data_IF_018926539057
#
_entry.id   IF_018926539057
#
_cell.length_a   1.000
_cell.length_b   1.000
_cell.length_c   1.000
_cell.angle_alpha   90.00
_cell.angle_beta   90.00
_cell.angle_gamma   90.00
#
_symmetry.space_group_name_H-M   'P 1'
#
loop_
_entity.id
_entity.type
_entity.pdbx_description
1 polymer ?
#
# COMPACT_ATOMS: atom_id res chain seq x y z
N UNK A 1 -26.35 -44.00 -22.09
CA UNK A 1 -25.92 -43.05 -22.23
C UNK A 1 -26.10 -42.01 -20.27
N UNK A 2 -25.37 -42.31 -19.29
CA UNK A 2 -25.34 -41.05 -18.01
C UNK A 2 -25.98 -40.02 -18.35
N UNK A 3 -27.00 -39.39 -17.76
CA UNK A 3 -27.64 -38.06 -17.63
C UNK A 3 -26.35 -37.22 -16.93
N UNK A 4 -26.10 -36.63 -17.66
CA UNK A 4 -25.01 -34.91 -17.23
C UNK A 4 -25.63 -34.83 -15.92
N UNK A 5 -26.94 -34.92 -15.76
CA UNK A 5 -27.30 -34.52 -13.97
C UNK A 5 -26.48 -35.53 -12.96
N UNK A 6 -26.16 -36.42 -13.56
CA UNK A 6 -26.18 -38.27 -12.36
C UNK A 6 -24.45 -37.67 -12.70
N UNK A 7 -23.77 -37.58 -13.61
CA UNK A 7 -22.18 -37.29 -13.65
C UNK A 7 -22.04 -36.10 -12.60
N UNK A 8 -23.00 -34.76 -12.99
CA UNK A 8 -22.67 -33.52 -12.07
C UNK A 8 -22.94 -34.08 -10.34
N UNK A 9 -23.46 -34.27 -10.00
CA UNK A 9 -24.14 -35.08 -8.47
C UNK A 9 -23.12 -36.05 -8.05
N UNK A 10 -22.64 -36.82 -8.98
CA UNK A 10 -21.25 -37.55 -8.28
C UNK A 10 -20.35 -37.02 -8.04
N UNK A 11 -19.77 -35.31 -8.96
CA UNK A 11 -19.08 -35.14 -9.13
C UNK A 11 -19.49 -33.87 -7.62
N UNK A 12 -20.24 -33.44 -7.31
CA UNK A 12 -20.62 -32.46 -6.21
C UNK A 12 -20.60 -33.91 -5.12
N UNK A 13 -20.97 -34.85 -4.96
CA UNK A 13 -20.80 -35.40 -3.48
C UNK A 13 -19.47 -35.82 -2.99
N UNK A 14 -18.49 -36.39 -4.36
CA UNK A 14 -17.19 -36.53 -4.26
C UNK A 14 -16.37 -35.37 -3.55
N UNK A 15 -16.79 -34.51 -3.91
CA UNK A 15 -15.70 -33.03 -3.89
C UNK A 15 -16.28 -32.62 -2.02
N UNK A 16 -17.79 -33.02 -1.80
CA UNK A 16 -17.95 -32.60 -0.28
C UNK A 16 -17.04 -34.09 0.49
N UNK A 17 -17.59 -35.18 -0.14
CA UNK A 17 -16.29 -36.12 0.64
C UNK A 17 -14.72 -36.23 0.74
N UNK A 18 -14.09 -35.57 -0.28
CA UNK A 18 -13.26 -34.87 0.01
C UNK A 18 -12.93 -33.38 0.80
N UNK A 19 -13.72 -32.38 0.93
CA UNK A 19 -13.55 -31.36 1.73
C UNK A 19 -13.86 -31.92 3.31
N UNK A 20 -14.43 -32.99 3.36
CA UNK A 20 -14.83 -33.33 5.05
C UNK A 20 -13.24 -34.38 5.19
N UNK A 21 -12.61 -35.41 4.47
CA UNK A 21 -11.32 -35.32 4.75
C UNK A 21 -10.48 -34.87 5.14
N UNK A 22 -10.03 -33.61 4.58
CA UNK A 22 -9.56 -32.71 4.54
C UNK A 22 -9.70 -32.05 6.01
N UNK A 23 -10.76 -32.14 6.14
CA UNK A 23 -11.42 -30.92 7.30
C UNK A 23 -10.75 -32.24 9.00
N UNK A 24 -11.14 -33.17 8.51
CA UNK A 24 -10.96 -34.22 9.36
C UNK A 24 -9.44 -34.09 9.82
N UNK A 25 -8.67 -34.79 8.60
CA UNK A 25 -7.30 -34.20 8.64
C UNK A 25 -6.76 -33.49 9.68
N UNK A 26 -7.42 -32.26 9.35
CA UNK A 26 -6.76 -31.01 10.16
C UNK A 26 -6.83 -30.95 11.48
N UNK A 27 -8.16 -31.39 11.69
CA UNK A 27 -8.40 -31.96 12.70
C UNK A 27 -7.88 -32.56 13.79
N UNK A 28 -7.17 -34.14 12.95
CA UNK A 28 -6.43 -34.87 14.00
C UNK A 28 -4.90 -34.21 14.21
N UNK A 29 -4.17 -33.51 12.74
CA UNK A 29 -3.10 -32.79 12.83
C UNK A 29 -3.34 -32.12 14.11
N UNK A 30 -4.28 -30.82 14.51
CA UNK A 30 -4.35 -30.13 15.37
C UNK A 30 -4.94 -30.88 16.87
N UNK A 31 -5.31 -31.92 17.02
CA UNK A 31 -5.44 -32.91 18.10
C UNK A 31 -3.99 -33.52 18.73
N UNK A 32 -3.33 -33.79 17.30
CA UNK A 32 -1.63 -34.75 17.78
C UNK A 32 -1.12 -33.40 17.94
N UNK A 33 -0.99 -32.06 17.33
CA UNK A 33 -0.43 -31.04 18.20
C UNK A 33 -0.40 -30.46 19.50
N UNK A 34 -2.15 -30.63 19.76
CA UNK A 34 -2.04 -30.70 21.06
C UNK A 34 -1.80 -31.37 22.38
N UNK A 35 -1.86 -33.07 21.71
CA UNK A 35 -1.58 -33.98 22.80
C UNK A 35 0.09 -33.95 22.99
N UNK A 36 0.52 -33.56 22.05
CA UNK A 36 2.28 -33.56 22.36
C UNK A 36 2.46 -31.60 22.89
N UNK A 37 1.56 -31.73 23.87
CA UNK A 37 1.72 -30.26 25.06
C UNK A 37 3.11 -30.08 24.71
N UNK A 38 3.08 -28.61 24.15
CA UNK A 38 3.95 -27.70 24.16
C UNK A 38 4.93 -27.46 25.86
N UNK A 39 6.25 -27.75 26.07
CA UNK A 39 6.46 -28.07 27.51
C UNK A 39 6.54 -26.26 27.98
N UNK A 40 6.06 -26.28 29.22
CA UNK A 40 5.99 -24.56 29.91
C UNK A 40 7.54 -24.04 30.02
N UNK A 41 8.57 -24.87 29.44
CA UNK A 41 9.81 -24.25 29.31
C UNK A 41 9.70 -23.29 27.30
N UNK A 42 9.24 -24.48 26.86
CA UNK A 42 9.27 -23.94 25.36
C UNK A 42 8.68 -22.85 25.07
N UNK A 43 6.97 -22.51 25.90
CA UNK A 43 6.16 -21.67 26.18
C UNK A 43 6.44 -20.20 26.77
N UNK A 44 7.48 -20.47 28.01
CA UNK A 44 7.97 -19.29 28.59
C UNK A 44 9.35 -18.69 27.41
N UNK A 45 9.54 -19.33 26.71
CA UNK A 45 10.72 -18.77 25.49
C UNK A 45 10.47 -17.77 24.35
N UNK A 46 9.08 -19.11 24.80
CA UNK A 46 8.63 -17.98 22.82
C UNK A 46 8.27 -17.04 24.00
N UNK A 47 7.36 -16.78 24.64
CA UNK A 47 6.75 -15.47 25.25
C UNK A 47 7.87 -14.55 25.38
N UNK A 48 9.47 -14.88 25.51
CA UNK A 48 10.79 -13.99 25.68
C UNK A 48 10.50 -13.56 24.37
N UNK A 49 11.08 -14.22 23.50
CA UNK A 49 11.17 -14.18 21.73
C UNK A 49 10.09 -12.79 21.50
N UNK A 50 9.09 -13.48 21.62
CA UNK A 50 7.82 -12.45 21.09
C UNK A 50 8.04 -11.21 22.02
N UNK A 51 8.20 -11.30 23.37
CA UNK A 51 8.35 -9.56 24.04
C UNK A 51 9.81 -8.81 23.33
N UNK A 52 11.01 -9.31 22.84
CA UNK A 52 12.22 -8.96 22.15
C UNK A 52 11.50 -8.76 20.77
N UNK A 53 10.77 -9.17 19.64
CA UNK A 53 10.54 -9.09 18.61
C UNK A 53 9.30 -7.77 18.73
N UNK A 54 8.88 -7.70 19.56
CA UNK A 54 7.65 -6.90 20.02
C UNK A 54 8.57 -5.14 20.52
N UNK A 55 9.77 -5.10 21.31
CA UNK A 55 10.36 -3.92 21.27
C UNK A 55 11.59 -3.85 19.91
N UNK A 56 11.73 -4.85 19.28
CA UNK A 56 12.33 -4.35 17.94
C UNK A 56 11.29 -3.70 17.03
N UNK A 57 10.32 -4.50 17.01
CA UNK A 57 8.94 -3.77 16.09
C UNK A 57 9.38 -2.24 16.90
N UNK A 58 9.08 -1.76 17.77
CA UNK A 58 8.48 -0.29 18.04
C UNK A 58 10.00 0.43 17.89
N UNK A 59 11.03 -0.02 18.22
CA UNK A 59 12.38 0.92 17.56
C UNK A 59 12.69 0.67 16.03
N UNK A 60 11.88 0.02 15.10
CA UNK A 60 11.38 0.00 14.04
C UNK A 60 11.09 1.14 13.29
N UNK A 61 9.41 1.08 13.93
CA UNK A 61 8.10 1.56 13.34
C UNK A 61 8.05 2.99 14.49
N UNK A 62 8.85 4.29 14.12
CA UNK A 62 8.17 5.18 15.39
C UNK A 62 6.86 5.96 14.92
N UNK A 63 6.54 6.91 15.83
CA UNK A 63 5.01 7.35 15.40
C UNK A 63 4.09 6.39 14.49
N UNK A 64 3.95 7.12 13.39
CA UNK A 64 2.59 6.34 12.62
C UNK A 64 2.54 5.73 12.00
N UNK A 65 3.93 4.92 11.72
CA UNK A 65 4.86 3.73 11.19
C UNK A 65 4.36 2.29 12.18
N UNK A 66 4.19 2.65 13.55
CA UNK A 66 3.95 1.74 14.16
C UNK A 66 3.08 1.89 15.12
N UNK A 67 2.34 3.14 15.88
CA UNK A 67 0.97 2.99 16.96
C UNK A 67 0.02 2.72 16.23
N UNK A 68 -0.59 1.91 17.66
CA UNK A 68 -1.85 1.43 17.37
C UNK A 68 -2.76 2.89 17.10
N UNK A 69 -3.43 1.95 15.93
CA UNK A 69 -4.28 2.99 14.97
C UNK A 69 -5.66 3.02 15.62
N UNK A 70 -5.71 4.01 17.24
CA UNK A 70 -7.15 4.02 18.31
C UNK A 70 -6.35 5.70 18.35
N UNK A 71 -7.96 5.83 19.10
CA UNK A 71 -8.33 7.49 19.59
C UNK A 71 -6.94 7.82 19.57
N UNK A 72 -5.45 8.09 20.14
CA UNK A 72 -4.57 8.59 20.56
C UNK A 72 -3.73 8.74 19.64
N UNK A 73 -3.59 8.29 18.54
CA UNK A 73 -3.10 8.20 17.50
C UNK A 73 -2.74 9.70 16.81
N UNK A 74 -4.90 9.96 16.62
CA UNK A 74 -5.16 11.55 15.95
C UNK A 74 -4.23 12.62 16.23
N UNK A 75 -3.71 12.79 18.14
CA UNK A 75 -2.69 13.67 18.10
C UNK A 75 -1.12 13.05 17.52
N UNK A 76 -0.69 12.62 17.13
CA UNK A 76 0.48 12.32 16.55
C UNK A 76 1.15 13.36 15.63
N UNK A 77 2.48 14.01 15.35
CA UNK A 77 2.48 14.75 14.91
C UNK A 77 2.82 14.15 13.23
N UNK A 78 2.70 14.75 12.20
CA UNK A 78 2.70 14.46 10.93
C UNK A 78 3.91 14.82 10.56
N UNK A 79 4.24 14.07 9.46
CA UNK A 79 5.60 14.04 8.29
C UNK A 79 7.25 13.96 9.20
N UNK A 80 7.18 13.42 10.26
CA UNK A 80 8.43 13.09 11.09
C UNK A 80 9.06 12.07 11.31
N UNK A 81 7.92 10.87 10.76
CA UNK A 81 8.40 9.87 11.17
C UNK A 81 9.38 9.13 10.35
N UNK A 82 8.85 10.22 8.60
CA UNK A 82 9.84 8.83 7.11
C UNK A 82 10.45 9.85 6.77
N UNK A 83 11.74 9.24 6.39
CA UNK A 83 12.34 10.22 4.96
C UNK A 83 12.29 9.88 3.40
N UNK A 84 11.86 10.88 2.35
CA UNK A 84 11.52 10.10 1.15
C UNK A 84 13.11 9.58 1.01
N UNK A 85 12.71 8.72 0.02
CA UNK A 85 13.96 7.87 -0.58
C UNK A 85 14.24 6.55 0.27
N UNK A 86 13.73 6.38 1.83
CA UNK A 86 14.61 6.06 2.66
C UNK A 86 13.50 4.58 2.59
N UNK A 87 13.62 3.39 2.91
CA UNK A 87 12.38 2.24 2.98
C UNK A 87 11.77 2.71 4.41
N UNK A 88 10.39 2.65 3.91
CA UNK A 88 9.79 2.81 5.42
C UNK A 88 9.32 1.75 5.59
N UNK A 89 9.64 0.97 6.96
CA UNK A 89 9.39 0.22 7.87
C UNK A 89 7.84 0.41 8.53
N UNK A 90 6.74 -0.78 8.17
CA UNK A 90 5.65 -0.44 8.54
C UNK A 90 5.00 -1.40 9.19
N UNK A 91 4.10 -1.33 10.41
CA UNK A 91 3.51 -2.51 10.69
C UNK A 91 1.63 -3.25 9.80
N UNK A 92 1.73 -3.94 10.09
CA UNK A 92 0.82 -4.76 9.17
C UNK A 92 -0.38 -4.82 10.30
N UNK A 93 0.38 -5.34 11.42
CA UNK A 93 -0.53 -6.01 12.64
C UNK A 93 0.21 -6.74 13.34
N UNK A 94 -0.47 -8.04 14.12
CA UNK A 94 -0.19 -8.56 15.08
C UNK A 94 0.15 -9.85 15.16
N UNK A 95 1.12 -10.87 15.36
CA UNK A 95 1.26 -12.19 15.15
C UNK A 95 0.93 -12.47 16.45
N UNK A 96 0.93 -13.63 17.27
CA UNK A 96 0.91 -14.85 18.62
C UNK A 96 1.45 -15.83 18.31
N UNK A 97 2.40 -16.22 18.69
CA UNK A 97 3.35 -17.01 18.53
C UNK A 97 2.22 -18.12 19.54
N UNK A 98 2.61 -17.66 20.83
CA UNK A 98 1.76 -18.75 21.80
C UNK A 98 1.15 -17.80 22.69
N UNK A 99 -0.41 -18.35 23.03
CA UNK A 99 -1.18 -17.98 23.63
C UNK A 99 -0.69 -16.58 24.76
N UNK A 100 -1.27 -15.27 24.86
CA UNK A 100 -0.71 -14.34 25.70
C UNK A 100 0.36 -13.59 25.72
N UNK A 101 0.58 -14.46 24.32
CA UNK A 101 2.08 -13.31 23.65
C UNK A 101 1.82 -13.03 22.33
N UNK A 102 1.99 -11.29 21.72
CA UNK A 102 2.08 -10.62 20.74
C UNK A 102 2.96 -9.78 20.54
N UNK A 103 3.56 -9.91 19.20
CA UNK A 103 4.61 -8.59 18.30
C UNK A 103 3.56 -8.38 17.32
N UNK A 104 4.42 -7.20 17.07
CA UNK A 104 3.83 -6.30 16.16
C UNK A 104 4.67 -6.84 14.57
N UNK A 105 3.77 -7.67 13.99
CA UNK A 105 4.58 -7.65 12.44
C UNK A 105 4.82 -6.42 11.40
N UNK A 106 6.32 -6.45 11.45
CA UNK A 106 6.94 -5.06 10.86
C UNK A 106 7.67 -5.67 9.33
N UNK A 107 7.10 -4.95 7.91
CA UNK A 107 7.50 -5.25 6.70
C UNK A 107 8.58 -3.76 6.18
N UNK A 108 9.34 -4.08 5.29
CA UNK A 108 10.18 -3.22 4.73
C UNK A 108 8.97 -2.69 3.32
N UNK A 109 8.06 -1.58 3.52
CA UNK A 109 7.54 -0.64 2.34
C UNK A 109 8.24 0.86 1.71
N UNK A 110 7.54 1.14 0.95
CA UNK A 110 7.87 1.99 -0.01
C UNK A 110 9.14 3.10 0.70
N UNK A 111 9.75 2.61 -0.59
CA UNK A 111 11.55 2.92 -0.78
C UNK A 111 12.02 1.46 -0.60
N UNK A 112 11.47 0.30 -0.61
CA UNK A 112 11.82 -1.05 -0.10
C UNK A 112 11.21 -1.42 -1.72
N UNK A 113 9.86 -1.62 -1.79
CA UNK A 113 9.16 -2.49 -2.55
C UNK A 113 7.34 -2.53 -2.17
N UNK A 114 7.10 -3.31 -2.47
CA UNK A 114 5.48 -3.30 -2.69
C UNK A 114 4.53 -4.35 -1.86
N UNK A 115 3.10 -4.07 -1.30
CA UNK A 115 2.23 -5.04 -0.67
C UNK A 115 1.29 -5.54 -1.24
N UNK A 116 0.71 -6.36 -1.27
CA UNK A 116 -0.33 -6.94 -1.95
C UNK A 116 -0.99 -7.88 -0.42
N UNK A 117 -2.12 -8.36 -0.91
CA UNK A 117 -3.12 -9.03 -0.19
C UNK A 117 -4.24 -9.41 -0.93
N UNK A 118 -4.49 -11.09 -1.21
CA UNK A 118 -5.19 -11.89 -2.01
C UNK A 118 -6.36 -11.26 -2.13
N UNK A 119 -7.64 -10.98 -0.86
CA UNK A 119 -8.33 -10.56 -0.67
C UNK A 119 -8.58 -8.61 -0.68
N UNK A 120 -9.49 -8.57 -1.28
CA UNK A 120 -9.94 -7.39 -1.97
C UNK A 120 -10.95 -6.54 -0.52
N UNK A 121 -11.17 -5.02 -0.74
CA UNK A 121 -11.72 -4.28 0.02
C UNK A 121 -12.91 -4.76 -0.05
N UNK A 122 -13.58 -5.65 -0.92
CA UNK A 122 -15.23 -6.50 0.13
C UNK A 122 -15.38 -7.00 1.34
N UNK A 123 -13.90 -7.17 1.38
CA UNK A 123 -13.47 -7.91 2.91
C UNK A 123 -13.49 -6.54 3.54
N UNK A 124 -14.22 -5.92 4.98
CA UNK A 124 -14.37 -4.64 5.75
C UNK A 124 -13.17 -4.94 6.44
N UNK A 125 -12.41 -6.28 6.96
CA UNK A 125 -10.99 -6.53 7.67
C UNK A 125 -9.66 -6.02 6.55
N UNK A 126 -9.99 -6.17 5.24
CA UNK A 126 -9.44 -5.69 4.37
C UNK A 126 -9.18 -4.28 4.27
N UNK A 127 -10.83 -3.57 3.53
CA UNK A 127 -10.74 -2.34 3.83
C UNK A 127 -10.14 -1.58 4.70
N UNK A 128 -10.37 -1.57 6.00
CA UNK A 128 -9.91 -0.98 7.02
C UNK A 128 -8.46 -1.22 6.94
N UNK A 129 -7.99 -2.54 7.00
CA UNK A 129 -6.49 -2.45 7.08
C UNK A 129 -5.78 -1.61 5.99
N UNK A 130 -6.48 -1.33 4.67
CA UNK A 130 -5.63 -0.76 3.84
C UNK A 130 -5.65 0.43 3.74
N UNK A 131 -7.24 1.19 4.74
CA UNK A 131 -6.63 2.51 4.99
C UNK A 131 -5.82 2.72 6.22
N UNK A 132 -5.99 2.32 6.97
CA UNK A 132 -4.82 2.00 8.11
C UNK A 132 -3.65 2.02 7.57
N UNK A 133 -3.01 1.56 6.85
CA UNK A 133 -2.26 1.22 6.25
C UNK A 133 -1.59 2.91 5.47
N UNK A 134 -2.71 3.17 4.40
CA UNK A 134 -2.60 4.55 3.67
C UNK A 134 -2.03 5.61 4.61
N UNK A 135 -3.01 5.41 5.76
CA UNK A 135 -2.96 6.77 6.32
C UNK A 135 -1.48 6.71 7.33
N UNK A 136 -1.21 5.69 8.02
CA UNK A 136 0.31 5.65 8.05
C UNK A 136 1.58 6.26 7.48
N UNK A 137 1.62 5.77 6.24
CA UNK A 137 2.36 6.10 5.52
C UNK A 137 2.43 7.69 4.69
N UNK A 138 1.08 8.00 4.74
CA UNK A 138 0.37 9.72 4.42
C UNK A 138 0.98 10.09 5.81
N UNK A 139 1.02 10.01 7.09
CA UNK A 139 1.02 11.00 7.93
C UNK A 139 2.71 10.77 8.68
N UNK A 140 3.03 9.51 8.52
CA UNK A 140 4.62 9.53 8.55
C UNK A 140 5.51 10.35 7.29
N UNK A 141 5.35 10.39 6.53
CA UNK A 141 5.78 11.08 5.53
C UNK A 141 6.13 12.70 5.38
N UNK A 142 6.65 13.84 5.15
CA UNK A 142 6.36 15.01 4.95
C UNK A 142 5.24 15.16 3.98
N UNK A 143 4.72 16.38 4.55
CA UNK A 143 3.63 17.19 3.40
C UNK A 143 4.39 17.19 2.35
N UNK A 144 2.92 16.86 1.12
CA UNK A 144 4.24 16.89 -0.25
C UNK A 144 4.62 15.71 -0.71
N UNK A 145 5.58 14.30 -0.22
CA UNK A 145 6.17 13.60 -0.33
C UNK A 145 5.45 12.56 -0.91
N UNK A 146 4.26 12.12 -0.57
CA UNK A 146 3.46 11.55 -1.24
C UNK A 146 2.28 11.52 -1.97
N UNK A 147 2.23 10.83 -2.81
CA UNK A 147 0.83 11.38 -3.95
C UNK A 147 0.16 9.85 -4.67
N UNK A 148 -1.13 10.07 -4.46
CA UNK A 148 -1.73 8.74 -4.05
C UNK A 148 -2.62 8.36 -5.27
N UNK A 149 -2.84 7.61 -5.85
CA UNK A 149 -3.46 7.11 -7.43
C UNK A 149 -4.25 5.98 -6.68
N UNK A 150 -5.54 5.99 -6.08
CA UNK A 150 -6.46 5.08 -5.73
C UNK A 150 -7.42 4.51 -6.67
N UNK A 151 -7.47 3.93 -6.36
CA UNK A 151 -8.39 2.44 -7.46
C UNK A 151 -9.52 1.86 -6.39
N UNK A 152 -10.43 1.77 -6.70
CA UNK A 152 -11.55 0.79 -6.19
C UNK A 152 -12.73 0.92 -7.61
N UNK A 153 -12.13 -0.31 -7.54
CA UNK A 153 -13.56 -0.91 -8.83
C UNK A 153 -14.39 -1.73 -8.32
N UNK A 154 -14.48 -1.99 -7.08
CA UNK A 154 -15.56 -2.87 -6.15
C UNK A 154 -17.09 -2.00 -5.47
N UNK A 155 -16.30 -1.03 -4.68
CA UNK A 155 -17.09 -0.30 -4.04
C UNK A 155 -17.38 1.34 -4.73
N UNK A 156 -16.90 1.63 -6.12
CA UNK A 156 -17.16 2.63 -6.67
C UNK A 156 -16.62 4.13 -5.45
N UNK A 157 -15.40 3.43 -5.36
CA UNK A 157 -14.39 4.45 -4.52
C UNK A 157 -14.68 4.47 -3.21
N UNK A 158 -16.16 4.00 -2.86
CA UNK A 158 -16.47 4.37 -1.26
C UNK A 158 -15.34 4.02 -0.01
N UNK A 159 -14.75 3.07 -0.49
CA UNK A 159 -12.94 2.48 0.19
C UNK A 159 -12.52 4.13 0.81
N UNK A 160 -12.24 4.72 0.22
CA UNK A 160 -11.54 6.43 -0.21
C UNK A 160 -12.03 7.74 0.44
N UNK A 161 -13.99 6.72 0.64
CA UNK A 161 -14.44 8.25 0.87
C UNK A 161 -13.68 8.78 2.96
N UNK A 162 -12.97 8.45 3.69
CA UNK A 162 -13.04 8.93 4.51
C UNK A 162 -11.77 10.04 4.46
N UNK A 163 -11.27 9.85 3.18
CA UNK A 163 -9.72 10.59 2.30
C UNK A 163 -10.84 11.69 1.78
N UNK A 164 -11.88 11.91 1.37
CA UNK A 164 -12.06 13.40 0.43
C UNK A 164 -11.67 14.52 0.59
N UNK A 165 -11.24 14.84 2.32
CA UNK A 165 -10.65 16.00 2.38
C UNK A 165 -8.90 16.21 1.75
N UNK A 166 -8.63 15.14 1.46
CA UNK A 166 -7.45 15.13 -0.01
C UNK A 166 -7.91 15.53 -1.27
N UNK A 167 -9.00 14.60 -1.64
CA UNK A 167 -9.48 15.01 -3.19
C UNK A 167 -9.82 16.53 -3.35
N UNK A 168 -10.40 17.25 -2.20
CA UNK A 168 -11.20 18.49 -2.34
C UNK A 168 -9.88 19.03 -1.67
N UNK A 169 -9.12 19.12 -1.85
CA UNK A 169 -7.68 20.12 -1.65
C UNK A 169 -6.53 19.47 -2.91
N UNK A 170 -7.40 19.03 -4.01
CA UNK A 170 -6.42 18.67 -5.07
C UNK A 170 -4.83 17.90 -4.57
N UNK A 171 -4.84 17.55 -3.32
CA UNK A 171 -3.57 16.55 -3.24
C UNK A 171 -3.60 15.23 -3.76
N UNK A 172 -4.95 14.51 -4.18
CA UNK A 172 -4.99 13.12 -4.76
C UNK A 172 -5.71 13.37 -6.07
N UNK A 173 -6.01 12.30 -6.93
CA UNK A 173 -6.84 12.52 -7.51
C UNK A 173 -8.61 12.20 -7.69
N UNK A 174 -8.87 11.78 -7.78
CA UNK A 174 -10.31 10.88 -7.60
C UNK A 174 -9.81 9.68 -7.62
N UNK A 175 -10.53 8.97 -6.74
CA UNK A 175 -9.78 7.32 -7.28
C UNK A 175 -11.08 6.67 -8.25
N UNK A 176 -9.70 6.08 -9.12
CA UNK A 176 -10.59 5.14 -10.53
C UNK A 176 -11.73 4.31 -10.18
N UNK A 177 -12.38 4.57 -10.67
CA UNK A 177 -13.87 2.67 -10.14
C UNK A 177 -14.13 1.96 -11.63
N UNK A 178 -13.55 2.45 -12.73
CA UNK A 178 -13.63 1.27 -13.75
C UNK A 178 -12.31 1.10 -14.31
N UNK A 179 -12.19 -0.06 -15.15
CA UNK A 179 -10.99 -0.46 -16.13
C UNK A 179 -10.17 1.23 -17.08
N UNK A 180 -11.01 2.30 -17.46
CA UNK A 180 -10.27 2.89 -18.00
C UNK A 180 -9.59 4.06 -17.30
N UNK A 181 -10.41 3.63 -16.15
CA UNK A 181 -9.76 4.77 -14.94
C UNK A 181 -8.48 4.27 -14.44
N UNK A 182 -8.24 3.38 -13.89
CA UNK A 182 -7.05 2.01 -13.48
C UNK A 182 -5.90 2.13 -15.01
N UNK A 183 -6.23 1.71 -16.19
CA UNK A 183 -5.64 1.88 -17.03
C UNK A 183 -4.82 3.52 -16.93
N UNK A 184 -5.58 4.65 -16.81
CA UNK A 184 -4.68 6.12 -16.97
C UNK A 184 -4.14 5.87 -15.53
N UNK A 185 -4.56 5.41 -14.53
CA UNK A 185 -3.45 5.33 -13.19
C UNK A 185 -2.29 4.20 -13.73
N UNK A 186 -2.25 3.06 -14.31
CA UNK A 186 -1.14 2.36 -14.80
C UNK A 186 -0.07 3.47 -15.74
N UNK A 187 -0.81 3.82 -16.72
CA UNK A 187 0.10 4.98 -17.42
C UNK A 187 0.50 6.05 -16.46
N UNK A 188 0.12 6.41 -15.82
CA UNK A 188 0.48 7.62 -15.29
C UNK A 188 1.73 6.84 -14.40
N UNK A 189 1.80 5.97 -13.68
CA UNK A 189 2.78 5.15 -12.80
C UNK A 189 3.87 4.47 -13.89
N UNK A 190 3.94 4.36 -15.08
CA UNK A 190 4.58 4.23 -16.41
C UNK A 190 5.28 5.21 -16.89
N UNK A 191 4.92 6.52 -16.93
CA UNK A 191 5.15 7.93 -17.49
C UNK A 191 6.56 8.41 -16.64
N UNK A 192 6.08 8.37 -15.28
CA UNK A 192 6.98 8.51 -13.99
C UNK A 192 8.10 7.73 -13.71
N UNK A 193 7.98 6.05 -14.09
CA UNK A 193 9.14 5.53 -14.72
C UNK A 193 10.00 5.71 -15.78
N UNK A 194 9.46 6.19 -16.64
CA UNK A 194 10.05 6.60 -17.93
C UNK A 194 10.96 8.01 -17.94
N UNK A 195 10.39 8.87 -17.14
CA UNK A 195 11.00 10.34 -16.93
C UNK A 195 12.53 10.28 -15.92
N UNK A 196 12.19 9.38 -15.01
CA UNK A 196 13.03 8.75 -13.57
C UNK A 196 14.44 8.03 -14.55
N UNK A 197 13.69 7.20 -15.62
CA UNK A 197 15.14 6.56 -16.48
C UNK A 197 15.41 7.36 -17.50
N UNK A 198 14.99 8.34 -17.97
CA UNK A 198 15.59 9.57 -18.62
C UNK A 198 16.18 10.93 -17.81
N UNK A 199 16.81 10.68 -17.01
CA UNK A 199 17.16 11.11 -15.78
C UNK A 199 16.45 12.69 -15.13
N UNK A 200 15.19 12.21 -14.79
CA UNK A 200 14.25 13.27 -14.40
C UNK A 200 14.71 13.40 -12.78
N UNK A 201 14.53 14.06 -11.98
CA UNK A 201 14.83 14.12 -10.74
C UNK A 201 13.29 14.53 -10.49
N UNK A 202 12.65 13.26 -9.38
CA UNK A 202 11.38 13.43 -9.16
C UNK A 202 11.56 12.66 -7.49
N UNK A 203 11.53 13.43 -6.73
CA UNK A 203 11.66 13.03 -5.13
C UNK A 203 10.58 13.13 -4.43
N UNK A 204 9.20 12.91 -4.79
CA UNK A 204 7.90 12.30 -4.40
C UNK A 204 8.05 10.90 -4.75
N UNK A 205 7.03 10.30 -4.20
CA UNK A 205 6.43 9.14 -4.15
C UNK A 205 5.08 8.65 -4.79
N UNK A 206 4.79 8.21 -5.70
CA UNK A 206 3.60 7.64 -6.36
C UNK A 206 3.35 6.51 -5.42
N UNK A 207 2.28 6.05 -4.66
CA UNK A 207 1.61 5.16 -4.41
C UNK A 207 0.35 4.82 -5.16
N UNK A 208 0.20 3.59 -5.97
CA UNK A 208 -0.82 2.72 -6.35
C UNK A 208 -1.66 2.19 -5.49
N UNK A 209 -2.85 2.59 -5.13
CA UNK A 209 -3.41 2.46 -3.82
C UNK A 209 -4.67 1.68 -3.95
N UNK A 210 -4.95 -0.11 -4.55
CA UNK A 210 -5.76 -0.56 -5.44
C UNK A 210 -6.91 -1.40 -4.16
N UNK A 211 -7.78 -0.71 -3.91
CA UNK A 211 -8.76 -1.47 -3.24
C UNK A 211 -9.37 -2.39 -3.66
N UNK A 212 -10.05 -2.62 -5.07
CA UNK A 212 -10.08 -3.55 -5.61
C UNK A 212 -10.13 -3.51 -7.20
N UNK A 213 -9.60 -4.16 -7.72
CA UNK A 213 -8.87 -4.27 -9.56
C UNK A 213 -10.47 -4.23 -10.02
N UNK A 214 -10.68 -3.24 -11.11
CA UNK A 214 -11.89 -3.03 -11.76
C UNK A 214 -12.31 -4.30 -13.08
N UNK A 215 -13.64 -4.72 -12.86
CA UNK A 215 -13.96 -5.63 -13.66
C UNK A 215 -13.46 -5.28 -15.81
N UNK A 216 -13.16 -6.58 -16.08
CA UNK A 216 -12.25 -6.77 -17.15
C UNK A 216 -10.90 -6.52 -16.82
N UNK A 217 -10.11 -5.90 -15.98
CA UNK A 217 -8.89 -6.04 -15.88
C UNK A 217 -8.37 -7.55 -16.01
N UNK A 218 -7.77 -7.64 -17.02
CA UNK A 218 -7.11 -8.93 -17.08
C UNK A 218 -5.55 -9.10 -17.27
N UNK A 219 -4.90 -10.31 -18.38
CA UNK A 219 -3.42 -10.14 -18.68
C UNK A 219 -2.46 -8.95 -18.84
N UNK A 220 -3.20 -8.18 -19.33
CA UNK A 220 -2.53 -6.53 -19.99
C UNK A 220 -2.60 -5.96 -18.78
N UNK A 221 -3.56 -5.47 -17.83
CA UNK A 221 -2.96 -4.95 -16.88
C UNK A 221 -2.07 -5.27 -15.50
N UNK A 222 -2.64 -6.78 -15.63
CA UNK A 222 -1.31 -7.90 -14.76
C UNK A 222 -0.15 -7.60 -15.52
N UNK A 223 0.22 -7.80 -16.74
CA UNK A 223 1.79 -7.70 -16.73
C UNK A 223 2.23 -6.27 -16.62
N UNK A 224 1.07 -4.85 -17.00
CA UNK A 224 1.55 -3.80 -16.68
C UNK A 224 2.00 -3.81 -15.29
N UNK A 225 1.21 -3.93 -14.45
CA UNK A 225 1.38 -4.24 -12.55
C UNK A 225 2.66 -5.14 -12.32
N UNK A 226 2.93 -5.98 -13.41
CA UNK A 226 4.44 -6.71 -13.30
C UNK A 226 5.51 -6.08 -13.34
N UNK A 227 5.63 -5.25 -14.74
CA UNK A 227 6.72 -4.21 -15.07
C UNK A 227 6.34 -2.64 -14.38
N UNK A 228 5.93 -2.31 -13.49
CA UNK A 228 5.50 -1.64 -12.77
C UNK A 228 6.14 -2.36 -11.10
N UNK A 229 5.91 -3.41 -11.27
CA UNK A 229 6.43 -4.26 -9.43
C UNK A 229 7.94 -3.99 -9.83
N UNK A 230 8.70 -4.33 -11.06
CA UNK A 230 9.86 -4.43 -11.51
C UNK A 230 10.50 -3.32 -11.15
N UNK A 231 10.44 -1.98 -11.98
CA UNK A 231 10.82 -1.08 -12.49
C UNK A 231 10.36 0.04 -11.52
N UNK A 232 9.42 -0.06 -10.52
CA UNK A 232 8.53 1.13 -9.92
C UNK A 232 9.34 1.63 -8.26
N UNK A 233 10.01 0.48 -7.89
CA UNK A 233 10.79 1.08 -6.45
C UNK A 233 11.70 1.79 -6.84
N UNK A 234 12.33 1.97 -8.09
CA UNK A 234 14.22 2.79 -8.13
C UNK A 234 13.49 4.21 -8.98
N UNK A 235 11.84 4.40 -9.45
CA UNK A 235 11.51 5.35 -9.75
C UNK A 235 10.56 6.26 -8.71
N UNK A 236 10.73 5.77 -7.43
CA UNK A 236 9.47 6.10 -6.40
C UNK A 236 8.27 5.57 -6.64
N UNK A 237 7.85 4.52 -7.24
CA UNK A 237 6.62 3.99 -7.60
C UNK A 237 6.35 2.94 -6.71
N UNK A 238 5.76 2.39 -6.53
CA UNK A 238 4.73 1.80 -5.28
C UNK A 238 3.49 1.17 -5.51
N UNK A 239 3.16 0.01 -5.00
CA UNK A 239 1.67 -0.67 -5.32
C UNK A 239 1.29 -1.30 -4.10
N UNK A 240 0.48 -0.86 -2.99
CA UNK A 240 -0.33 -1.02 -2.53
C UNK A 240 -1.83 -2.44 -2.78
N UNK A 241 -2.00 -3.13 -2.66
CA UNK A 241 -3.05 -3.93 -3.87
C UNK A 241 -3.71 -5.07 -3.08
N UNK A 242 -4.89 -4.75 -2.83
CA UNK A 242 -5.87 -5.64 -2.59
C UNK A 242 -6.67 -6.57 -3.23
N UNK A 243 -6.22 -7.75 -3.19
CA UNK A 243 -7.41 -9.22 -4.07
C UNK A 243 -6.38 -9.09 -5.03
N UNK A 244 -4.99 -9.13 -4.84
CA UNK A 244 -4.12 -9.51 -5.79
C UNK A 244 -3.40 -10.86 -5.08
N UNK A 245 -2.83 -11.83 -5.80
CA UNK A 245 -3.38 -12.41 -7.27
C UNK A 245 -4.53 -12.10 -7.27
N UNK A 246 -5.59 -12.25 -8.03
CA UNK A 246 -6.88 -12.45 -8.63
C UNK A 246 -7.20 -13.53 -8.18
N UNK A 247 -8.84 -14.13 -7.65
CA UNK A 247 -8.79 -15.40 -7.30
C UNK A 247 -8.21 -16.14 -8.71
N UNK A 248 -8.04 -17.17 -8.77
CA UNK A 248 -7.70 -18.34 -10.47
C UNK A 248 -9.25 -18.71 -10.96
N UNK A 249 -9.34 -18.22 -12.30
CA UNK A 249 -10.27 -18.68 -12.37
C UNK A 249 -10.20 -19.90 -13.87
N UNK A 250 -11.05 -20.72 -13.91
CA UNK A 250 -10.87 -21.91 -14.52
C UNK A 250 -10.72 -21.66 -16.25
N UNK A 251 -9.37 -22.05 -16.66
CA UNK A 251 -8.95 -21.66 -17.94
C UNK A 251 -7.66 -20.11 -18.49
N UNK A 252 -8.03 -19.81 -17.55
CA UNK A 252 -6.78 -18.41 -17.30
C UNK A 252 -6.07 -18.46 -16.83
N UNK A 253 -4.81 -18.04 -17.50
CA UNK A 253 -3.43 -17.99 -17.01
C UNK A 253 -3.47 -17.58 -15.45
N UNK A 254 -2.92 -18.25 -14.40
CA UNK A 254 -2.33 -17.23 -13.30
C UNK A 254 -1.82 -16.04 -13.65
N UNK A 255 -2.55 -14.82 -12.80
CA UNK A 255 -1.88 -13.85 -12.85
C UNK A 255 0.07 -13.71 -12.39
N UNK A 256 0.97 -13.01 -12.93
CA UNK A 256 2.17 -13.22 -12.24
C UNK A 256 2.45 -12.80 -11.29
N UNK A 257 3.62 -13.86 -10.25
CA UNK A 257 3.79 -13.09 -9.06
C UNK A 257 4.27 -11.42 -9.62
N UNK A 258 4.50 -10.38 -8.32
CA UNK A 258 5.33 -9.45 -8.85
C UNK A 258 6.21 -9.24 -7.94
N UNK A 259 7.06 -8.94 -8.85
CA UNK A 259 8.81 -8.49 -8.05
C UNK A 259 8.63 -7.73 -7.00
N UNK A 260 9.54 -7.65 -5.94
CA UNK A 260 9.76 -6.93 -4.80
C UNK A 260 8.40 -6.69 -4.12
N UNK A 261 7.76 -7.37 -4.23
CA UNK A 261 6.58 -7.81 -3.56
C UNK A 261 6.55 -8.32 -2.16
N UNK A 262 5.91 -7.71 -0.93
CA UNK A 262 5.39 -8.79 0.29
C UNK A 262 3.81 -8.97 -0.35
N UNK A 263 3.56 -10.31 0.04
CA UNK A 263 2.28 -10.77 0.04
C UNK A 263 1.74 -11.18 1.04
N UNK A 264 0.73 -10.86 1.47
CA UNK A 264 -0.23 -11.17 2.59
C UNK A 264 -1.65 -12.24 1.80
N UNK A 265 -1.91 -13.85 2.39
CA UNK A 265 -2.39 -14.63 2.03
C UNK A 265 -3.34 -15.06 3.06
N UNK A 266 -4.65 -15.17 2.49
CA UNK A 266 -6.00 -14.95 3.90
C UNK A 266 -5.76 -16.93 4.12
N UNK A 267 -5.24 -17.04 5.13
CA UNK A 267 -5.06 -18.23 6.26
C UNK A 267 -6.45 -18.73 6.63
N UNK A 268 -7.50 -18.26 7.09
CA UNK A 268 -8.65 -18.68 7.60
C UNK A 268 -8.87 -17.64 8.93
N UNK A 269 -10.12 -17.55 9.34
CA UNK A 269 -10.66 -17.24 10.82
C UNK A 269 -9.90 -15.59 11.39
N UNK A 270 -9.54 -14.89 9.99
CA UNK A 270 -9.46 -13.62 9.90
C UNK A 270 -7.69 -13.48 10.17
N UNK A 271 -6.87 -14.20 9.79
CA UNK A 271 -5.69 -14.24 9.71
C UNK A 271 -5.01 -14.46 8.72
N UNK A 272 -3.69 -14.06 8.79
CA UNK A 272 -3.15 -13.75 7.50
C UNK A 272 -1.48 -14.82 7.34
N UNK A 273 -1.50 -15.19 6.50
CA UNK A 273 0.23 -15.49 6.39
C UNK A 273 0.88 -14.33 5.34
N UNK A 274 2.37 -14.35 5.90
CA UNK A 274 3.27 -13.03 5.51
C UNK A 274 4.25 -13.74 4.42
N UNK A 275 4.64 -13.21 3.25
CA UNK A 275 5.64 -14.02 2.69
C UNK A 275 6.93 -13.34 2.89
N UNK A 276 8.01 -13.87 2.82
CA UNK A 276 9.32 -12.76 2.96
C UNK A 276 9.40 -11.70 2.21
N UNK A 277 10.05 -10.68 2.69
CA UNK A 277 9.65 -9.03 2.23
C UNK A 277 10.92 -9.03 1.22
N UNK A 278 10.87 -7.89 0.64
CA UNK A 278 12.11 -7.84 -0.70
C UNK A 278 13.01 -7.48 -0.36
N UNK A 279 14.76 -7.94 -0.98
CA UNK A 279 15.80 -7.24 -0.22
C UNK A 279 15.98 -8.04 0.29
N UNK A 280 17.39 -8.25 0.78
CA UNK A 280 17.94 -9.15 1.95
C UNK A 280 17.29 -9.65 2.89
N UNK A 281 16.23 -9.09 3.13
CA UNK A 281 15.18 -9.21 4.56
C UNK A 281 14.66 -10.50 4.72
N UNK A 282 14.64 -11.54 4.80
CA UNK A 282 14.05 -12.79 4.82
C UNK A 282 13.62 -13.12 6.54
N UNK A 283 12.02 -13.29 6.43
CA UNK A 283 11.51 -14.45 7.71
C UNK A 283 12.39 -15.50 7.88
N UNK A 284 12.31 -16.54 6.98
CA UNK A 284 12.58 -17.78 6.80
C UNK A 284 14.04 -17.87 5.91
N UNK A 285 14.90 -18.89 6.03
CA UNK A 285 15.75 -19.17 4.94
C UNK A 285 15.15 -20.02 3.78
N UNK A 286 14.20 -20.81 4.25
CA UNK A 286 13.19 -21.33 2.87
C UNK A 286 12.37 -20.46 1.86
N UNK A 287 12.35 -19.34 2.25
CA UNK A 287 11.81 -18.25 1.40
C UNK A 287 10.20 -18.77 1.80
N UNK A 288 9.38 -19.48 2.69
CA UNK A 288 7.90 -19.51 3.00
C UNK A 288 7.41 -18.42 3.54
N UNK A 289 8.49 -17.42 4.02
CA UNK A 289 7.85 -16.17 5.15
C UNK A 289 7.52 -16.39 6.42
N UNK A 290 7.06 -15.25 7.39
CA UNK A 290 6.75 -15.17 8.67
C UNK A 290 6.07 -16.65 9.57
N UNK A 291 6.81 -17.32 9.98
CA UNK A 291 6.21 -18.47 10.32
C UNK A 291 4.99 -18.84 11.16
N UNK A 292 4.39 -17.93 11.37
CA UNK A 292 2.98 -17.54 12.34
C UNK A 292 2.38 -16.75 11.30
N UNK A 293 1.08 -16.89 11.61
CA UNK A 293 -0.49 -16.20 10.97
C UNK A 293 -0.32 -14.43 11.90
N UNK A 294 -0.93 -13.76 10.85
CA UNK A 294 -0.85 -12.08 11.49
C UNK A 294 -2.35 -11.32 11.15
N UNK A 295 -2.74 -10.86 12.50
CA UNK A 295 -4.05 -10.39 12.26
C UNK A 295 -3.81 -9.21 11.90
N UNK A 296 -4.41 -8.61 10.84
CA UNK A 296 -4.18 -7.48 10.70
C UNK A 296 -4.92 -6.22 11.56
N UNK A 297 -3.93 -5.12 11.34
CA UNK A 297 -4.55 -3.98 12.33
C UNK A 297 -5.90 -3.68 11.74
N UNK A 298 -6.75 -3.31 12.83
CA UNK A 298 -8.31 -3.67 12.50
C UNK A 298 -8.27 -1.97 11.92
N UNK A 299 -7.20 -0.91 11.86
CA UNK A 299 -7.29 0.39 11.32
C UNK A 299 -8.32 1.51 12.58
N UNK A 300 -8.01 3.28 11.61
CA UNK A 300 -8.68 3.74 12.84
C UNK A 300 -10.42 3.53 11.93
N UNK A 301 -11.25 4.20 13.30
CA UNK A 301 -12.75 4.52 12.83
C UNK A 301 -12.85 5.88 11.83
N UNK A 302 -13.88 5.55 11.36
CA UNK A 302 -13.65 6.68 9.83
C UNK A 302 -13.43 8.29 10.08
N UNK A 303 -14.24 8.46 11.12
CA UNK A 303 -14.13 10.02 11.81
C UNK A 303 -12.94 10.52 11.96
N UNK A 304 -12.30 9.60 12.70
CA UNK A 304 -10.54 9.37 12.90
C UNK A 304 -9.95 9.80 11.80
N UNK A 305 -10.21 9.16 10.58
CA UNK A 305 -9.19 9.25 9.47
C UNK A 305 -9.41 10.61 9.05
N UNK A 306 -10.80 10.94 9.01
CA UNK A 306 -11.43 11.99 8.52
C UNK A 306 -10.02 13.37 8.84
N UNK A 307 -10.82 13.19 10.36
CA UNK A 307 -10.04 14.59 10.95
C UNK A 307 -8.42 14.08 10.46
N UNK A 308 -7.59 13.26 10.86
CA UNK A 308 -6.21 13.87 10.49
C UNK A 308 -6.38 13.68 8.99
N UNK A 309 -7.28 13.66 8.18
CA UNK A 309 -6.63 13.85 6.69
C UNK A 309 -7.31 15.43 6.21
N UNK A 310 -8.50 16.08 7.30
CA UNK A 310 -7.97 17.81 7.15
C UNK A 310 -7.54 17.89 7.60
N UNK A 311 -6.67 17.50 8.45
CA UNK A 311 -5.14 18.38 8.93
C UNK A 311 -4.30 18.29 7.99
N UNK A 312 -4.04 17.30 7.08
CA UNK A 312 -2.90 17.45 5.58
C UNK A 312 -3.74 17.69 5.20
N UNK A 313 -4.87 18.10 4.83
CA UNK A 313 -4.77 18.73 3.47
C UNK A 313 -5.50 20.24 3.75
N UNK A 314 -5.35 20.74 5.14
CA UNK A 314 -5.28 22.17 5.43
C UNK A 314 -3.47 22.71 4.98
N UNK A 315 -2.31 21.53 5.15
CA UNK A 315 -1.23 21.90 4.84
C UNK A 315 -1.09 21.86 3.50
N UNK A 316 -1.46 20.91 3.09
CA UNK A 316 -1.39 20.72 1.38
C UNK A 316 -2.06 21.99 0.59
N UNK A 317 -3.51 22.10 1.34
CA UNK A 317 -3.59 23.72 0.78
C UNK A 317 -2.85 25.15 0.86
N UNK A 318 -2.07 25.17 1.85
CA UNK A 318 -1.24 26.08 2.53
C UNK A 318 0.00 25.92 1.92
N UNK A 319 0.51 25.04 1.16
CA UNK A 319 2.11 24.59 0.16
C UNK A 319 1.53 24.82 -1.01
N UNK A 320 0.25 24.08 -1.79
CA UNK A 320 -0.51 25.29 -2.65
C UNK A 320 -0.81 26.73 -3.13
N UNK A 321 -1.40 26.64 -2.38
CA UNK A 321 -1.58 28.43 -1.94
C UNK A 321 -0.01 28.92 -2.33
N UNK A 322 0.16 29.50 -3.29
CA UNK A 322 1.55 30.55 -3.66
C UNK A 322 0.87 31.78 -3.47
N UNK A 323 1.46 32.13 -2.29
CA UNK A 323 1.66 33.48 -2.26
C UNK A 323 2.39 34.40 -3.28
N UNK A 324 2.09 35.96 -3.37
CA UNK A 324 3.10 36.65 -3.83
C UNK A 324 4.67 36.44 -4.04
N UNK A 325 4.92 36.29 -2.52
CA UNK A 325 6.16 36.78 -2.08
C UNK A 325 6.65 35.75 -2.15
N UNK A 326 5.89 34.24 -2.48
CA UNK A 326 6.61 33.22 -2.20
C UNK A 326 6.81 32.99 -4.10
N UNK A 327 6.70 34.10 -5.09
CA UNK A 327 7.35 33.83 -6.45
C UNK A 327 7.85 34.88 -6.48
N UNK A 328 8.53 35.66 -5.48
CA UNK A 328 9.58 36.68 -5.84
C UNK A 328 11.03 36.23 -5.61
N UNK A 329 11.52 36.23 -6.35
CA UNK A 329 13.03 36.38 -6.54
C UNK A 329 13.81 36.98 -4.75
N UNK A 330 14.52 35.67 -4.61
CA UNK A 330 15.46 35.97 -3.32
C UNK A 330 15.85 37.19 -3.28
N UNK A 331 16.53 37.91 -4.48
CA UNK A 331 17.49 39.01 -4.64
C UNK A 331 16.83 39.24 -6.09
N UNK A 332 16.54 40.79 -6.15
CA UNK A 332 15.84 42.07 -6.90
C UNK A 332 16.98 41.91 -8.28
N UNK A 333 16.42 41.39 -9.50
CA UNK A 333 17.42 41.04 -10.59
C UNK A 333 18.41 42.54 -11.09
N UNK A 334 19.88 42.53 -10.94
CA UNK A 334 20.85 43.81 -11.43
C UNK A 334 21.61 43.14 -12.38
N UNK A 335 21.30 42.22 -13.09
CA UNK A 335 22.24 41.38 -14.54
C UNK A 335 21.08 42.06 -16.00
N UNK A 336 21.80 41.88 -17.01
CA UNK A 336 21.48 42.05 -17.93
C UNK A 336 20.34 41.43 -18.72
N UNK A 337 19.72 41.95 -19.05
CA UNK A 337 18.38 40.98 -19.61
C UNK A 337 18.49 41.02 -21.19
N UNK A 338 19.86 40.77 -21.63
CA UNK A 338 19.73 40.57 -22.80
C UNK A 338 19.93 39.24 -23.51
N UNK A 339 19.47 38.08 -22.74
CA UNK A 339 19.81 36.99 -22.48
C UNK A 339 17.90 36.45 -22.65
N UNK A 340 17.54 37.33 -22.21
CA UNK A 340 15.97 37.09 -22.19
C UNK A 340 15.65 37.16 -20.55
N UNK A 341 14.15 37.12 -19.97
CA UNK A 341 13.76 37.26 -18.88
C UNK A 341 13.34 35.66 -18.48
N UNK A 342 13.51 35.03 -17.51
CA UNK A 342 12.77 34.14 -17.11
C UNK A 342 12.19 33.91 -15.55
N UNK A 343 11.24 33.78 -15.30
CA UNK A 343 10.23 34.42 -13.64
C UNK A 343 9.10 33.15 -13.61
N UNK A 344 9.52 32.67 -12.50
CA UNK A 344 8.36 31.83 -11.96
C UNK A 344 7.04 32.45 -12.07
N UNK A 345 6.04 32.70 -12.50
CA UNK A 345 4.85 33.25 -12.64
C UNK A 345 3.82 32.38 -11.74
N UNK A 346 3.62 31.33 -11.61
CA UNK A 346 2.92 30.27 -10.57
C UNK A 346 3.25 28.96 -10.40
N UNK A 347 2.37 28.38 -10.16
CA UNK A 347 2.53 26.87 -10.08
C UNK A 347 1.28 25.97 -10.55
N UNK A 348 1.73 24.97 -10.83
CA UNK A 348 0.69 24.28 -11.92
C UNK A 348 1.15 22.80 -11.33
N UNK A 349 -0.07 22.70 -10.05
CA UNK A 349 0.03 21.55 -8.97
C UNK A 349 1.69 22.07 -8.01
N UNK A 350 2.40 20.92 -8.20
CA UNK A 350 3.95 21.31 -7.70
C UNK A 350 5.14 21.48 -8.86
N UNK A 351 4.65 21.94 -10.16
CA UNK A 351 5.93 22.25 -10.79
C UNK A 351 5.04 23.71 -10.67
N UNK A 352 7.14 24.34 -10.41
CA UNK A 352 6.93 26.01 -11.41
C UNK A 352 6.22 26.01 -12.66
N UNK A 353 5.88 26.95 -13.38
CA UNK A 353 4.96 27.48 -14.40
C UNK A 353 6.58 28.80 -14.42
N UNK A 354 7.47 28.58 -15.47
CA UNK A 354 8.13 29.61 -15.90
C UNK A 354 7.89 30.26 -16.85
N UNK A 355 7.40 31.41 -16.81
CA UNK A 355 7.26 32.68 -17.83
C UNK A 355 8.45 33.08 -18.36
N UNK A 356 9.18 32.61 -19.33
CA UNK A 356 10.02 33.02 -20.31
C UNK A 356 9.87 34.43 -21.40
N UNK A 357 10.48 35.66 -21.43
CA UNK A 357 10.68 36.19 -22.34
C UNK A 357 11.89 36.31 -23.33
N UNK A 358 12.18 35.61 -24.29
CA UNK A 358 13.60 35.79 -25.06
C UNK A 358 12.92 35.79 -26.43
N UNK A 359 13.95 35.76 -27.08
CA UNK A 359 14.20 35.55 -28.65
C UNK A 359 12.99 34.32 -29.06
N UNK A 360 12.87 33.24 -28.49
CA UNK A 360 12.16 32.28 -28.93
C UNK A 360 10.42 32.68 -28.86
N UNK A 361 10.07 33.50 -27.73
CA UNK A 361 8.88 33.64 -27.39
C UNK A 361 8.74 35.30 -27.11
N UNK A 362 9.37 36.31 -27.87
CA UNK A 362 9.16 37.85 -27.78
C UNK A 362 7.98 38.67 -27.62
N UNK A 363 7.25 37.91 -27.86
CA UNK A 363 5.59 38.57 -27.75
C UNK A 363 4.27 36.90 -26.86
N UNK A 364 3.73 37.59 -26.12
CA UNK A 364 2.38 37.22 -25.56
C UNK A 364 1.13 37.61 -25.83
N UNK A 365 0.45 36.79 -25.89
CA UNK A 365 -1.23 36.78 -25.44
C UNK A 365 -2.33 36.70 -24.07
#
# INVERSE_FOLDING_TARGET
>A
MESVASAFGRAVAAHREAVSHVEAARARLRDRAGEAGVSAQVREEARGFAAGMQRLAEGLTPGWLGCRLDGAAVDLPTGVDAVPGRPLAVRLGEASPVAGSVFGVVVPFVGAGHLAVDSDARDPLVARWLRGLLLRVLAALPDGALRVAAVDGATLGAVFGPFRAMIEAEAWSRPAIDLPGFQQVLTEAEERIERVQAGEADPSVLLVCAAALPEGAGRTEWSRLAAIAHAGPRAGVFLLLAGYPPPQHPGLDAAPRLEATTHLTAAGGGLFAVSDPPGPYRFSDDGTGLAVPVRLDAGLPDDLVETVCRRLAKSARAQASTDFAALMPAEIWQESSVGGLRTVVGRAGRADCVLALDDATPHWL
#
